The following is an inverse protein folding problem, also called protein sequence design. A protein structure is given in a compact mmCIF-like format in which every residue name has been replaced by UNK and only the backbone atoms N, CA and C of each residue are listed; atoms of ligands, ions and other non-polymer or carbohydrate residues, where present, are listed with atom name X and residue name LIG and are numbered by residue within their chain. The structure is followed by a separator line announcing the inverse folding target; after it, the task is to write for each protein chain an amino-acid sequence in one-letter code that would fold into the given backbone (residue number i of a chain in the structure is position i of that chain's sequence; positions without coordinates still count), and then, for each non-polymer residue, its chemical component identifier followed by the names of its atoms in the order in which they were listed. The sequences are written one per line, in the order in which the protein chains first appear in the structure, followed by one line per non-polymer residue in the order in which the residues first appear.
data_IF_396343755224
#
_entry.id   IF_396343755224
#
_cell.length_a   1.000
_cell.length_b   1.000
_cell.length_c   1.000
_cell.angle_alpha   90.00
_cell.angle_beta   90.00
_cell.angle_gamma   90.00
#
_symmetry.space_group_name_H-M   'P 1'
#
loop_
_entity.id
_entity.type
_entity.pdbx_description
1 polymer ?
#
# COMPACT_ATOMS: atom_id res chain seq x y z
N UNK A 1 -8.66 -15.58 19.57
CA UNK A 1 -8.07 -15.28 21.01
C UNK A 1 -7.42 -13.57 20.94
N UNK A 2 -6.74 -13.36 22.26
CA UNK A 2 -6.21 -11.94 21.57
C UNK A 2 -5.42 -11.38 20.82
N UNK A 3 -4.45 -12.25 20.17
CA UNK A 3 -3.55 -12.47 19.00
C UNK A 3 -4.07 -12.53 17.87
N UNK A 4 -5.31 -13.18 17.70
CA UNK A 4 -6.25 -13.28 16.27
C UNK A 4 -6.81 -11.60 16.17
N UNK A 5 -7.38 -11.20 16.92
CA UNK A 5 -7.84 -9.60 17.10
C UNK A 5 -7.07 -8.82 16.56
N UNK A 6 -5.55 -8.86 18.00
CA UNK A 6 -4.30 -8.02 17.34
C UNK A 6 -3.92 -8.13 15.12
N UNK A 7 -3.93 -9.69 15.43
CA UNK A 7 -3.74 -9.40 13.44
C UNK A 7 -4.94 -8.87 12.85
N UNK A 8 -5.94 -9.03 12.92
CA UNK A 8 -7.44 -8.51 12.25
C UNK A 8 -7.01 -7.07 12.34
N UNK A 9 -6.38 -6.38 13.26
CA UNK A 9 -6.36 -4.83 13.75
C UNK A 9 -5.54 -4.37 12.55
N UNK A 10 -4.19 -5.34 12.67
CA UNK A 10 -2.97 -4.69 11.70
C UNK A 10 -3.39 -5.11 10.72
N UNK A 11 -4.40 -6.06 9.78
CA UNK A 11 -4.11 -6.06 8.75
C UNK A 11 -5.10 -4.78 8.16
N UNK A 12 -6.25 -4.39 9.27
CA UNK A 12 -7.04 -3.19 8.74
C UNK A 12 -6.51 -2.27 8.84
N UNK A 13 -5.49 -2.46 9.56
CA UNK A 13 -4.36 -0.68 9.36
C UNK A 13 -3.01 -1.35 8.29
N UNK A 14 -2.98 -1.82 7.80
CA UNK A 14 -2.23 -2.27 6.23
C UNK A 14 -3.15 -1.73 5.13
N UNK A 15 -4.24 -2.44 5.17
CA UNK A 15 -4.85 -2.10 4.52
C UNK A 15 -5.73 -0.29 4.11
N UNK A 16 -5.12 0.12 5.31
CA UNK A 16 -5.64 1.51 5.02
C UNK A 16 -4.59 2.22 5.16
N UNK A 17 -3.30 1.87 4.88
CA UNK A 17 -2.09 2.30 4.67
C UNK A 17 -1.45 2.04 3.23
N UNK A 18 -2.33 0.95 2.50
CA UNK A 18 -2.61 0.69 0.95
C UNK A 18 -3.21 1.86 0.08
N UNK A 19 -4.28 2.17 0.67
CA UNK A 19 -5.39 3.35 0.50
C UNK A 19 -4.82 4.49 0.41
N UNK A 20 -3.93 4.91 1.79
CA UNK A 20 -3.45 6.36 1.56
C UNK A 20 -2.03 6.23 0.64
N UNK A 21 -0.89 5.17 0.09
CA UNK A 21 -0.10 5.38 -0.60
C UNK A 21 -0.69 5.33 -2.36
N UNK A 22 -2.21 4.98 -2.40
CA UNK A 22 -2.14 5.10 -3.53
C UNK A 22 -2.83 6.34 -4.08
N UNK A 23 -3.13 7.36 -2.80
CA UNK A 23 -4.22 8.80 -2.93
C UNK A 23 -2.85 9.19 -2.57
N UNK A 24 -1.84 9.63 -1.96
CA UNK A 24 -0.39 10.37 -1.83
C UNK A 24 0.24 10.02 -3.40
N UNK A 25 0.09 8.55 -4.12
CA UNK A 25 0.79 8.99 -5.60
C UNK A 25 0.04 10.36 -6.61
N UNK A 26 -1.33 9.87 -6.46
CA UNK A 26 -2.32 11.04 -6.75
C UNK A 26 -2.11 12.82 -6.24
N UNK A 27 -1.69 12.96 -5.21
CA UNK A 27 -1.40 13.85 -4.94
C UNK A 27 0.37 14.49 -5.02
N UNK A 28 1.27 13.59 -5.56
CA UNK A 28 2.41 13.58 -5.59
C UNK A 28 2.33 14.21 -6.80
N UNK A 29 1.65 13.89 -8.17
CA UNK A 29 1.77 14.24 -9.98
C UNK A 29 1.12 15.33 -9.71
N UNK A 30 -0.69 15.79 -8.93
CA UNK A 30 -0.56 17.01 -9.04
C UNK A 30 0.21 17.66 -8.33
N UNK A 31 0.71 17.37 -7.10
CA UNK A 31 1.24 19.01 -6.22
C UNK A 31 2.89 19.46 -7.70
N UNK A 32 3.47 17.92 -7.73
CA UNK A 32 4.86 18.23 -9.16
C UNK A 32 4.47 18.82 -9.90
N UNK A 33 2.93 19.08 -10.49
CA UNK A 33 2.64 18.90 -12.25
C UNK A 33 2.87 17.87 -12.88
N UNK A 34 3.01 17.06 -12.72
CA UNK A 34 4.31 15.59 -13.08
C UNK A 34 2.82 15.02 -14.03
N UNK A 35 2.72 14.63 -15.49
CA UNK A 35 2.25 13.60 -15.97
C UNK A 35 2.31 12.65 -16.24
N UNK A 36 1.53 12.13 -15.39
CA UNK A 36 1.12 10.31 -14.98
C UNK A 36 2.51 9.24 -16.06
N UNK A 37 2.31 9.49 -18.14
CA UNK A 37 2.43 9.08 -18.92
C UNK A 37 3.87 9.46 -19.02
N UNK A 38 4.56 10.13 -18.20
CA UNK A 38 6.10 10.81 -18.57
C UNK A 38 6.88 9.90 -18.25
N UNK A 39 8.26 9.71 -18.18
CA UNK A 39 9.08 9.25 -17.26
C UNK A 39 9.64 9.56 -16.08
N UNK A 40 9.17 10.63 -15.78
CA UNK A 40 8.90 10.92 -14.33
C UNK A 40 7.92 10.50 -13.85
N UNK A 41 6.79 10.66 -14.29
CA UNK A 41 5.10 9.82 -13.57
C UNK A 41 5.47 8.41 -13.39
N UNK A 42 6.38 7.87 -14.11
CA UNK A 42 6.45 6.01 -14.53
C UNK A 42 7.64 5.66 -13.42
N UNK A 43 8.32 6.79 -13.22
CA UNK A 43 9.33 6.15 -12.11
C UNK A 43 8.92 6.72 -10.54
N UNK A 44 8.16 7.26 -10.34
CA UNK A 44 7.35 7.74 -9.20
C UNK A 44 6.22 6.82 -8.99
N UNK A 45 5.34 6.34 -10.03
CA UNK A 45 4.49 5.32 -10.25
C UNK A 45 5.33 4.00 -9.78
N UNK A 46 6.56 3.58 -10.22
CA UNK A 46 7.18 2.15 -9.85
C UNK A 46 7.49 2.76 -8.61
N UNK A 47 7.97 3.35 -7.88
CA UNK A 47 8.52 3.72 -6.51
C UNK A 47 7.19 3.17 -5.34
N UNK A 48 5.47 3.91 -5.60
CA UNK A 48 4.49 3.42 -4.93
C UNK A 48 4.09 2.22 -5.58
N UNK A 49 4.29 1.76 -6.60
CA UNK A 49 3.62 0.22 -6.88
C UNK A 49 4.70 -0.79 -6.21
N UNK A 50 6.17 -0.59 -6.10
CA UNK A 50 6.84 -1.43 -4.93
C UNK A 50 6.47 -0.95 -3.45
N UNK A 51 5.81 -0.06 -2.80
CA UNK A 51 5.31 0.53 -2.01
C UNK A 51 4.19 -0.40 -1.49
N UNK A 52 3.24 -0.33 -2.54
CA UNK A 52 2.07 -1.13 -2.76
C UNK A 52 2.00 -2.48 -2.34
N UNK A 53 3.03 -3.15 -2.69
CA UNK A 53 3.09 -4.21 -3.34
C UNK A 53 3.80 -5.30 -2.22
N UNK A 54 4.63 -4.17 -1.31
CA UNK A 54 5.59 -4.62 0.32
C UNK A 54 4.19 -4.68 1.21
N UNK A 55 3.03 -4.11 1.19
CA UNK A 55 1.88 -3.83 1.96
C UNK A 55 0.66 -5.07 1.81
N UNK A 56 0.78 -5.09 0.48
CA UNK A 56 0.11 -6.48 0.11
C UNK A 56 0.86 -8.25 0.57
N UNK A 57 1.85 -8.05 0.59
CA UNK A 57 2.57 -9.31 0.89
C UNK A 57 2.59 -8.95 2.16
N UNK A 58 2.81 -8.23 3.18
CA UNK A 58 2.51 -8.46 4.41
C UNK A 58 0.88 -8.52 5.30
N UNK A 59 -0.07 -8.40 4.08
CA UNK A 59 -1.73 -9.00 4.36
C UNK A 59 -1.58 -9.92 3.99
N UNK A 60 -1.02 -10.44 3.04
CA UNK A 60 -1.11 -11.86 2.64
C UNK A 60 -0.50 -12.74 3.43
N UNK A 61 0.31 -12.56 4.27
CA UNK A 61 1.06 -13.36 4.98
C UNK A 61 0.39 -13.45 6.35
N UNK A 62 0.08 -12.29 6.71
CA UNK A 62 -1.21 -12.51 7.92
C UNK A 62 -2.23 -12.84 7.96
N UNK A 63 -3.04 -13.04 6.75
CA UNK A 63 -4.19 -13.71 6.53
C UNK A 63 -3.77 -15.25 6.25
N UNK A 64 -2.96 -15.83 6.21
CA UNK A 64 -2.08 -17.01 5.86
C UNK A 64 -1.95 -17.64 7.28
N UNK A 65 -1.53 -16.44 7.85
CA UNK A 65 -1.30 -16.75 9.66
C UNK A 65 -2.34 -17.06 10.50
N UNK A 66 -3.74 -16.49 9.73
CA UNK A 66 -4.97 -16.40 10.27
C UNK A 66 -5.82 -17.83 9.67
N UNK A 67 -5.46 -18.15 8.87
CA UNK A 67 -5.95 -19.14 8.26
C UNK A 67 -5.53 -20.85 8.93
N UNK A 68 -4.02 -20.79 9.35
CA UNK A 68 -3.40 -22.04 10.39
C UNK A 68 -4.00 -22.49 11.61
#
# INVERSE_FOLDING_TARGET
MKDEQDIKDRIDELESEKDDLENEFQETLEDEDIEEDSEEGEEIRMEYDQKIETVEKQIDLLEWILDE
#
